data_IF_315749992110
#
_entry.id   IF_315749992110
#
_cell.length_a   1.000
_cell.length_b   1.000
_cell.length_c   1.000
_cell.angle_alpha   90.00
_cell.angle_beta   90.00
_cell.angle_gamma   90.00
#
_symmetry.space_group_name_H-M   'P 1'
#
loop_
_entity.id
_entity.type
_entity.pdbx_description
1 polymer ?
#
# COMPACT_ATOMS: atom_id res chain seq x y z
N UNK A 1 -6.22 -26.22 -5.94
CA UNK A 1 -6.24 -24.96 -6.14
C UNK A 1 -5.10 -24.52 -6.53
N UNK A 2 -5.25 -23.52 -7.10
CA UNK A 2 -3.63 -22.72 -7.25
C UNK A 2 -2.96 -21.52 -5.97
N UNK A 3 -2.19 -21.98 -5.28
CA UNK A 3 -1.40 -21.05 -4.79
C UNK A 3 -0.45 -20.37 -4.72
N UNK A 4 -0.53 -19.47 -5.46
CA UNK A 4 0.59 -18.69 -5.85
C UNK A 4 1.09 -17.77 -4.39
N UNK A 5 2.51 -17.98 -4.23
CA UNK A 5 3.25 -16.99 -3.21
C UNK A 5 4.07 -16.15 -4.03
N UNK A 6 3.99 -14.87 -4.11
CA UNK A 6 4.57 -14.10 -4.76
C UNK A 6 5.79 -13.16 -3.69
N UNK A 7 6.96 -13.44 -3.79
CA UNK A 7 8.13 -12.80 -2.73
C UNK A 7 9.10 -12.09 -3.28
N UNK A 8 10.06 -11.38 -2.76
CA UNK A 8 11.58 -11.23 -2.74
C UNK A 8 12.66 -11.03 -1.79
N UNK A 9 13.76 -10.78 -2.38
CA UNK A 9 14.98 -10.96 -1.28
C UNK A 9 15.07 -10.37 -0.02
N UNK A 10 14.61 -9.12 -0.27
CA UNK A 10 14.13 -7.96 0.96
C UNK A 10 13.28 -8.49 2.07
N UNK A 11 12.73 -9.44 1.83
CA UNK A 11 11.18 -9.52 2.55
C UNK A 11 11.46 -10.67 3.11
N UNK A 12 11.96 -12.10 2.17
CA UNK A 12 11.40 -13.33 2.44
C UNK A 12 12.12 -13.75 3.72
N UNK A 13 12.65 -13.40 4.30
CA UNK A 13 13.34 -14.43 5.67
C UNK A 13 12.19 -13.66 6.68
N UNK A 14 11.81 -12.30 6.66
CA UNK A 14 10.92 -11.79 7.54
C UNK A 14 9.42 -12.56 7.62
N UNK A 15 9.42 -12.71 6.03
CA UNK A 15 7.83 -13.48 5.48
C UNK A 15 8.24 -14.43 4.87
N UNK A 16 8.12 -15.29 5.79
CA UNK A 16 8.80 -17.08 4.77
C UNK A 16 7.29 -16.94 4.16
N UNK A 17 7.31 -17.94 3.05
CA UNK A 17 6.26 -18.50 2.30
C UNK A 17 5.84 -19.88 3.06
N UNK A 18 4.34 -19.91 3.37
CA UNK A 18 3.69 -20.55 4.37
C UNK A 18 3.81 -22.38 3.05
N UNK A 19 4.35 -23.64 4.01
CA UNK A 19 4.52 -24.80 2.65
C UNK A 19 2.72 -24.82 2.28
N UNK A 20 1.94 -24.26 2.43
CA UNK A 20 0.28 -24.32 1.63
C UNK A 20 0.75 -24.03 0.09
N UNK A 21 1.71 -22.97 0.20
CA UNK A 21 2.65 -22.33 -1.21
C UNK A 21 2.22 -23.38 -2.26
N UNK A 22 1.76 -23.34 -3.43
CA UNK A 22 2.25 -24.66 -4.04
C UNK A 22 2.98 -24.62 -5.61
N UNK A 23 2.87 -22.52 -5.82
CA UNK A 23 3.78 -21.71 -6.66
C UNK A 23 4.31 -20.86 -5.75
N UNK A 24 5.95 -21.03 -6.30
CA UNK A 24 6.48 -19.85 -5.56
C UNK A 24 6.86 -19.19 -6.28
N UNK A 25 6.88 -17.40 -6.66
CA UNK A 25 8.20 -16.69 -7.56
C UNK A 25 8.49 -15.47 -6.50
N UNK A 26 9.66 -15.76 -7.05
CA UNK A 26 10.66 -14.61 -6.01
C UNK A 26 10.95 -13.68 -7.29
N UNK A 27 10.22 -12.37 -6.85
CA UNK A 27 10.54 -11.08 -7.74
C UNK A 27 11.99 -10.41 -7.15
N UNK A 28 12.76 -10.05 -8.09
CA UNK A 28 14.02 -9.15 -8.14
C UNK A 28 13.88 -7.97 -6.94
N UNK A 29 12.83 -7.54 -6.91
CA UNK A 29 12.07 -6.26 -5.69
C UNK A 29 11.14 -6.05 -5.45
N UNK A 30 10.84 -5.14 -4.37
CA UNK A 30 9.65 -4.86 -4.16
C UNK A 30 8.45 -4.28 -5.27
N UNK A 31 9.31 -3.43 -5.60
CA UNK A 31 7.78 -2.77 -6.93
C UNK A 31 7.36 -3.07 -8.27
N UNK A 32 8.54 -4.21 -8.20
CA UNK A 32 8.38 -5.39 -9.72
C UNK A 32 7.46 -6.76 -8.77
N UNK A 33 7.49 -6.91 -7.36
CA UNK A 33 6.32 -8.04 -6.61
C UNK A 33 5.16 -7.10 -6.58
N UNK A 34 4.98 -5.68 -6.44
CA UNK A 34 3.73 -5.19 -6.33
C UNK A 34 3.12 -5.19 -7.94
N UNK A 35 4.02 -5.09 -8.95
CA UNK A 35 3.17 -4.80 -9.93
C UNK A 35 2.84 -6.58 -10.63
N UNK A 36 3.93 -7.00 -10.27
CA UNK A 36 3.68 -8.85 -10.31
C UNK A 36 1.71 -8.78 -9.65
N UNK A 37 1.67 -8.64 -8.47
CA UNK A 37 -0.12 -8.54 -7.96
C UNK A 37 -1.14 -7.88 -8.47
N UNK A 38 -0.78 -6.79 -8.92
CA UNK A 38 -1.55 -5.94 -9.86
C UNK A 38 -1.85 -6.51 -11.34
N UNK A 39 -0.81 -7.48 -11.74
CA UNK A 39 -1.05 -7.77 -13.03
C UNK A 39 -1.64 -9.12 -13.30
N UNK A 40 -1.70 -9.95 -12.61
CA UNK A 40 -2.19 -11.08 -12.16
C UNK A 40 -3.54 -11.42 -11.41
N UNK A 41 -3.61 -10.59 -10.30
CA UNK A 41 -4.76 -10.20 -9.61
C UNK A 41 -6.42 -9.64 -10.56
N UNK A 42 -7.20 -10.63 -10.83
CA UNK A 42 -8.07 -10.49 -11.40
C UNK A 42 -9.14 -9.46 -10.48
N UNK A 43 -8.74 -9.53 -9.08
CA UNK A 43 -9.35 -8.81 -7.93
C UNK A 43 -8.68 -8.90 -6.73
N UNK A 44 -8.71 -8.37 -5.58
CA UNK A 44 -7.62 -7.89 -4.55
C UNK A 44 -8.75 -7.92 -3.40
N UNK A 45 -8.31 -8.65 -2.00
CA UNK A 45 -8.98 -8.32 -0.80
C UNK A 45 -7.89 -8.15 0.02
N UNK A 46 -8.30 -7.14 0.94
CA UNK A 46 -6.97 -6.70 1.71
C UNK A 46 -7.79 -6.97 3.04
N UNK A 47 -6.64 -7.26 3.66
CA UNK A 47 -7.45 -7.45 5.56
C UNK A 47 -6.25 -6.37 6.53
N UNK A 48 -7.08 -6.01 7.66
CA UNK A 48 -6.09 -5.43 8.35
C UNK A 48 -4.85 -5.59 8.65
N UNK A 49 -3.79 -4.76 8.40
CA UNK A 49 -2.71 -4.87 8.73
C UNK A 49 -1.83 -3.77 9.10
N UNK A 50 -0.16 -3.40 9.03
CA UNK A 50 0.71 -2.92 9.00
C UNK A 50 1.08 -2.02 8.02
N UNK A 51 1.80 -1.04 8.35
CA UNK A 51 2.66 0.08 7.57
C UNK A 51 2.30 -0.81 6.03
N UNK A 52 2.75 -2.27 5.67
CA UNK A 52 3.43 -3.34 4.54
C UNK A 52 2.03 -3.28 4.08
N UNK A 53 0.80 -3.17 4.40
CA UNK A 53 -0.93 -3.03 3.75
C UNK A 53 -1.00 -1.86 3.79
N UNK A 54 -0.95 -1.00 4.29
CA UNK A 54 -0.91 0.42 3.71
C UNK A 54 0.29 1.05 2.46
N UNK A 55 0.96 0.50 2.35
CA UNK A 55 1.57 0.78 1.41
C UNK A 55 1.29 -0.06 0.19
N UNK A 56 0.93 -1.27 0.39
CA UNK A 56 -0.15 -2.20 -0.53
C UNK A 56 -1.29 -1.50 -1.48
N UNK A 57 -1.85 -0.82 -0.08
CA UNK A 57 -3.39 -0.34 -0.43
C UNK A 57 -3.08 1.28 -1.29
N UNK A 58 -1.88 1.90 -0.85
CA UNK A 58 -1.44 3.09 -1.45
C UNK A 58 -0.86 3.05 -3.17
N UNK A 59 -0.49 2.00 -3.20
CA UNK A 59 0.18 1.48 -4.41
C UNK A 59 -0.94 0.88 -5.32
N UNK A 60 -2.06 0.33 -5.04
CA UNK A 60 -3.17 0.17 -6.02
C UNK A 60 -4.28 1.40 -6.17
N UNK A 61 -4.17 2.04 -5.96
CA UNK A 61 -4.93 3.42 -4.96
C UNK A 61 -4.15 4.21 -6.22
N UNK A 62 -3.10 3.87 -6.32
CA UNK A 62 -2.14 5.46 -6.58
C UNK A 62 -2.36 4.83 -8.53
N UNK A 63 -2.67 3.36 -8.86
CA UNK A 63 -2.61 2.58 -10.36
C UNK A 63 -4.03 3.30 -10.49
N UNK A 64 -4.74 2.97 -10.11
CA UNK A 64 -6.76 3.28 -10.09
C UNK A 64 -6.75 4.68 -10.48
N UNK A 65 -6.09 5.49 -9.78
CA UNK A 65 -6.62 6.77 -9.69
C UNK A 65 -5.94 7.64 -11.11
N UNK A 66 -5.19 6.68 -12.11
CA UNK A 66 -4.38 7.28 -12.87
C UNK A 66 -5.61 7.42 -13.99
N UNK A 67 -5.43 8.17 -15.22
CA UNK A 67 -6.73 8.95 -16.14
C UNK A 67 -6.41 7.51 -16.46
N UNK A 68 -6.05 7.32 -17.56
CA UNK A 68 -5.79 5.57 -18.49
C UNK A 68 -6.47 4.69 -17.73
N UNK A 69 -6.78 4.82 -16.47
CA UNK A 69 -7.26 3.40 -15.38
C UNK A 69 -8.66 3.60 -15.10
N UNK A 70 -9.25 4.68 -15.32
CA UNK A 70 -10.63 5.03 -15.04
C UNK A 70 -11.62 4.08 -15.32
N UNK A 71 -11.69 3.55 -16.54
CA UNK A 71 -12.57 2.50 -17.15
C UNK A 71 -12.52 1.47 -16.64
N UNK A 72 -11.50 0.73 -16.11
CA UNK A 72 -10.72 -0.43 -15.91
C UNK A 72 -11.61 -1.35 -14.95
N UNK A 73 -12.53 -2.23 -15.17
CA UNK A 73 -12.70 -2.66 -14.17
C UNK A 73 -11.77 -3.19 -13.19
N UNK A 74 -11.57 -3.31 -11.87
CA UNK A 74 -10.53 -3.72 -10.87
C UNK A 74 -11.27 -4.12 -9.41
N UNK A 75 -11.60 -4.92 -9.66
CA UNK A 75 -12.65 -5.70 -7.89
C UNK A 75 -11.41 -5.35 -6.44
N UNK A 76 -11.75 -4.18 -5.84
CA UNK A 76 -10.76 -4.07 -4.95
C UNK A 76 -11.43 -4.12 -3.58
N UNK A 77 -11.73 -5.31 -2.25
CA UNK A 77 -12.55 -5.34 -1.28
C UNK A 77 -11.92 -4.81 -0.19
N UNK A 78 -11.41 -4.45 0.80
CA UNK A 78 -11.68 -4.26 2.16
C UNK A 78 -12.45 -5.23 3.01
N UNK A 79 -11.73 -5.97 3.56
CA UNK A 79 -12.54 -6.71 4.87
C UNK A 79 -11.97 -7.45 5.99
N UNK A 80 -12.56 -7.70 6.77
CA UNK A 80 -12.15 -8.10 8.59
C UNK A 80 -13.22 -8.57 8.98
N UNK A 81 -12.69 -9.53 10.18
CA UNK A 81 -14.25 -9.59 11.37
C UNK A 81 -14.49 -8.11 11.88
N UNK A 82 -15.95 -8.48 12.70
CA UNK A 82 -16.69 -7.09 13.30
C UNK A 82 -15.24 -6.06 14.04
N UNK A 83 -14.43 -6.42 14.56
CA UNK A 83 -13.28 -6.18 15.42
C UNK A 83 -12.61 -4.80 14.75
N UNK A 84 -12.42 -5.31 12.76
CA UNK A 84 -11.80 -4.86 12.61
C UNK A 84 -12.30 -3.15 11.89
N UNK A 85 -13.58 -3.25 12.19
CA UNK A 85 -15.09 -1.92 11.82
C UNK A 85 -14.11 -0.24 12.29
N UNK A 86 -13.35 -0.16 13.04
CA UNK A 86 -12.81 0.75 13.67
C UNK A 86 -11.30 1.00 12.82
N UNK A 87 -10.55 -0.26 12.45
CA UNK A 87 -9.24 -0.23 11.56
C UNK A 87 -9.69 0.57 10.25
N UNK A 88 -10.84 0.13 9.64
CA UNK A 88 -10.98 0.51 8.32
C UNK A 88 -11.71 1.84 8.17
N UNK A 89 -12.25 2.29 9.24
CA UNK A 89 -13.04 3.82 9.04
C UNK A 89 -11.66 4.72 9.19
N UNK A 90 -10.64 4.25 9.35
CA UNK A 90 -9.46 4.93 9.79
C UNK A 90 -8.66 5.24 8.74
N UNK A 91 -8.23 3.35 7.88
CA UNK A 91 -8.22 3.64 6.58
C UNK A 91 -8.83 4.59 5.76
N UNK A 92 -10.28 4.43 5.58
CA UNK A 92 -11.34 4.71 4.98
C UNK A 92 -11.33 6.69 4.59
N UNK A 93 -11.03 7.03 6.44
CA UNK A 93 -11.38 8.11 6.66
C UNK A 93 -9.69 9.39 6.05
N UNK A 94 -8.78 8.37 6.18
CA UNK A 94 -6.82 8.58 5.62
C UNK A 94 -6.73 8.90 4.66
N UNK A 95 -8.03 7.72 3.29
CA UNK A 95 -7.40 7.79 1.68
C UNK A 95 -8.81 8.87 1.53
N UNK A 96 -9.36 8.96 1.72
CA UNK A 96 -10.58 10.15 1.75
C UNK A 96 -10.11 11.62 1.78
N UNK A 97 -9.21 11.76 2.78
CA UNK A 97 -8.62 13.12 3.41
C UNK A 97 -7.31 13.37 2.85
N UNK A 98 -6.81 12.05 2.11
CA UNK A 98 -5.46 12.46 1.46
C UNK A 98 -5.58 12.62 -0.31
N UNK A 99 -6.73 11.32 -0.35
CA UNK A 99 -6.27 11.22 -2.34
C UNK A 99 -7.63 11.43 -2.94
N UNK A 100 -8.68 11.86 -1.27
CA UNK A 100 -10.28 12.54 -1.98
C UNK A 100 -11.20 11.48 -2.47
N UNK A 101 -12.80 11.40 -2.63
CA UNK A 101 -13.92 10.63 -2.69
C UNK A 101 -13.23 9.44 -4.10
N UNK A 102 -12.45 10.05 -4.80
CA UNK A 102 -12.44 9.28 -6.40
C UNK A 102 -11.71 8.27 -5.75
N UNK A 103 -10.94 8.01 -4.79
CA UNK A 103 -9.95 7.00 -4.25
C UNK A 103 -10.57 6.31 -3.40
N UNK A 104 -11.77 6.72 -2.28
CA UNK A 104 -13.16 5.62 -1.61
C UNK A 104 -13.64 5.11 -2.94
N UNK A 105 -14.09 5.79 -4.10
CA UNK A 105 -14.96 4.63 -4.87
C UNK A 105 -14.34 3.98 -5.85
N UNK A 106 -12.61 3.45 -5.49
CA UNK A 106 -12.14 2.46 -5.86
C UNK A 106 -12.12 1.22 -5.10
N UNK A 107 -12.83 0.95 -4.02
CA UNK A 107 -13.00 0.01 -3.17
C UNK A 107 -13.98 -0.29 -2.61
N UNK A 108 -14.73 -1.11 -2.09
CA UNK A 108 -15.66 -1.81 -1.04
C UNK A 108 -15.44 -2.01 -0.11
N UNK A 109 -15.51 -1.36 1.40
CA UNK A 109 -15.70 -1.98 2.76
C UNK A 109 -16.63 -3.24 3.22
N UNK A 110 -16.55 -4.18 3.49
CA UNK A 110 -17.19 -5.16 3.47
C UNK A 110 -16.81 -5.93 4.92
N UNK A 111 -17.51 -5.72 5.86
CA UNK A 111 -17.64 -6.07 7.43
C UNK A 111 -18.19 -7.21 8.02
N UNK A 112 -17.39 -8.26 8.52
CA UNK A 112 -18.25 -9.57 9.13
C UNK A 112 -18.78 -10.54 8.03
N UNK A 113 -18.54 -10.22 6.96
CA UNK A 113 -19.71 -11.08 5.89
C UNK A 113 -18.90 -12.16 5.07
N UNK A 114 -17.99 -13.06 5.16
CA UNK A 114 -17.28 -13.61 4.56
C UNK A 114 -17.95 -14.30 3.03
N UNK A 115 -19.07 -14.15 2.88
CA UNK A 115 -19.93 -14.81 2.03
C UNK A 115 -20.11 -13.68 0.94
N UNK A 116 -20.25 -12.40 1.54
CA UNK A 116 -20.54 -11.01 0.75
C UNK A 116 -19.53 -10.83 -0.11
N UNK A 117 -18.31 -10.98 0.86
CA UNK A 117 -16.69 -11.06 0.21
C UNK A 117 -16.54 -11.87 -1.51
N UNK A 118 -16.63 -12.79 -0.80
CA UNK A 118 -16.66 -13.85 -1.92
C UNK A 118 -17.74 -13.59 -3.02
N UNK A 119 -18.81 -13.16 -2.83
CA UNK A 119 -19.80 -13.01 -3.84
C UNK A 119 -19.53 -11.37 -4.99
N UNK A 120 -19.20 -10.72 -3.99
CA UNK A 120 -18.80 -9.50 -4.86
C UNK A 120 -17.34 -9.52 -5.89
N UNK A 121 -16.46 -10.37 -5.12
CA UNK A 121 -15.04 -10.32 -5.71
C UNK A 121 -15.55 -11.45 -7.36
N UNK A 122 -16.41 -12.14 -6.58
CA UNK A 122 -16.36 -13.30 -7.94
C UNK A 122 -17.30 -12.61 -9.23
N UNK A 123 -18.24 -11.81 -8.77
CA UNK A 123 -19.07 -10.70 -9.66
C UNK A 123 -18.14 -9.71 -10.32
N UNK A 124 -17.56 -9.11 -9.66
CA UNK A 124 -16.24 -8.12 -10.38
C UNK A 124 -15.35 -8.89 -10.98
N UNK A 125 -14.59 -10.21 -10.86
CA UNK A 125 -13.84 -11.11 -12.02
C UNK A 125 -14.61 -11.04 -13.00
N UNK A 126 -15.94 -11.85 -13.08
CA UNK A 126 -16.79 -11.70 -14.35
C UNK A 126 -16.61 -10.20 -15.19
N UNK A 127 -16.42 -8.78 -14.57
CA UNK A 127 -16.51 -7.67 -15.36
C UNK A 127 -15.15 -7.60 -15.93
N UNK A 128 -14.25 -7.96 -14.91
CA UNK A 128 -12.88 -8.34 -15.77
C UNK A 128 -12.75 -9.02 -16.93
N UNK A 129 -13.18 -10.01 -16.27
CA UNK A 129 -13.25 -11.12 -17.73
C UNK A 129 -13.84 -10.56 -18.96
N UNK A 130 -15.13 -9.79 -19.05
CA UNK A 130 -15.66 -9.65 -19.88
C UNK A 130 -14.75 -8.26 -20.85
N UNK A 131 -14.14 -7.55 -20.18
CA UNK A 131 -13.43 -5.94 -20.10
C UNK A 131 -12.14 -6.39 -20.82
N UNK A 132 -11.30 -7.72 -20.75
CA UNK A 132 -10.36 -8.58 -21.30
C UNK A 132 -10.66 -8.80 -22.37
N UNK A 133 -11.87 -9.15 -22.92
CA UNK A 133 -12.73 -9.95 -23.96
C UNK A 133 -12.70 -8.73 -25.06
N UNK A 134 -13.65 -7.35 -24.22
CA UNK A 134 -13.63 -6.64 -25.38
C UNK A 134 -12.38 -5.79 -25.39
N UNK A 135 -11.60 -5.67 -24.77
CA UNK A 135 -10.47 -4.87 -25.19
C UNK A 135 -9.31 -5.91 -26.12
N UNK A 136 -9.70 -7.38 -26.19
CA UNK A 136 -8.21 -7.79 -26.62
C UNK A 136 -6.90 -8.35 -25.57
N UNK A 137 -7.34 -7.86 -24.46
CA UNK A 137 -6.53 -8.33 -23.49
C UNK A 137 -6.55 -9.45 -22.90
N UNK A 138 -5.13 -10.01 -22.54
CA UNK A 138 -4.70 -11.29 -21.78
C UNK A 138 -5.88 -11.49 -20.53
N UNK A 139 -6.31 -12.72 -20.38
CA UNK A 139 -6.68 -13.09 -19.35
C UNK A 139 -5.33 -13.11 -18.03
N UNK A 140 -4.61 -13.81 -18.14
CA UNK A 140 -3.58 -14.29 -17.55
C UNK A 140 -2.80 -13.03 -16.76
N UNK A 141 -2.66 -12.12 -17.52
CA UNK A 141 -1.90 -10.75 -17.46
C UNK A 141 -2.46 -9.58 -17.66
N UNK A 142 -2.53 -8.50 -16.46
CA UNK A 142 -3.32 -7.23 -17.64
C UNK A 142 -2.54 -6.23 -18.17
N UNK A 143 -2.39 -6.07 -19.54
CA UNK A 143 -1.53 -5.25 -19.90
C UNK A 143 -2.16 -4.37 -20.34
N UNK A 144 -3.29 -3.99 -20.29
CA UNK A 144 -3.90 -2.74 -20.41
C UNK A 144 -4.02 -1.86 -19.34
N UNK A 145 -3.54 -2.57 -17.82
CA UNK A 145 -3.12 -1.56 -16.73
C UNK A 145 -2.24 -0.21 -16.85
N UNK A 146 -2.57 0.61 -17.29
CA UNK A 146 -1.54 1.61 -16.91
C UNK A 146 -0.57 1.65 -15.88
N UNK A 147 0.68 1.43 -15.33
CA UNK A 147 1.36 2.16 -14.10
C UNK A 147 2.32 3.07 -14.56
N UNK A 148 2.09 4.10 -13.64
CA UNK A 148 3.03 5.47 -14.12
C UNK A 148 4.34 4.76 -13.36
N UNK A 149 5.88 5.09 -13.72
CA UNK A 149 7.17 5.36 -13.65
C UNK A 149 6.95 4.98 -12.09
N UNK A 150 6.47 6.36 -11.61
CA UNK A 150 6.80 6.58 -10.11
C UNK A 150 6.32 5.17 -9.36
N UNK A 151 5.32 4.40 -9.51
CA UNK A 151 5.15 3.00 -9.00
C UNK A 151 6.32 1.84 -9.11
N UNK A 152 7.35 2.10 -10.69
CA UNK A 152 7.77 1.11 -10.54
C UNK A 152 8.96 0.84 -10.66
N UNK A 153 9.62 2.27 -10.85
CA UNK A 153 11.42 2.54 -9.98
C UNK A 153 11.33 2.43 -8.38
N UNK A 154 12.14 1.54 -8.34
CA UNK A 154 13.26 1.28 -6.72
C UNK A 154 13.26 2.76 -6.17
N UNK A 155 12.27 2.21 -4.90
CA UNK A 155 13.09 3.60 -3.82
C UNK A 155 13.71 2.97 -2.65
N UNK A 156 14.89 3.63 -2.38
CA UNK A 156 15.69 3.58 -1.51
C UNK A 156 15.37 4.37 -0.78
N UNK A 157 14.94 3.95 0.88
CA UNK A 157 14.64 4.83 2.05
C UNK A 157 16.20 5.39 2.69
N UNK A 158 16.77 6.45 2.08
CA UNK A 158 17.80 7.26 3.07
C UNK A 158 17.38 8.32 3.42
N UNK A 159 17.55 8.77 4.98
CA UNK A 159 16.83 9.89 5.24
C UNK A 159 16.71 10.98 4.48
N UNK A 160 17.88 11.50 3.56
CA UNK A 160 17.46 12.84 2.11
C UNK A 160 16.31 12.23 1.27
N UNK A 161 16.13 10.95 0.88
CA UNK A 161 15.03 10.33 -0.11
C UNK A 161 13.64 10.78 0.97
N UNK A 162 13.42 9.99 2.01
CA UNK A 162 12.42 10.43 3.18
C UNK A 162 11.89 11.96 3.37
N UNK A 163 13.24 12.82 3.26
CA UNK A 163 12.54 14.08 3.31
C UNK A 163 12.40 14.63 2.38
N UNK A 164 12.87 14.31 0.96
CA UNK A 164 12.35 15.06 -0.16
C UNK A 164 11.26 14.60 -1.02
N UNK A 165 10.24 13.42 -0.27
CA UNK A 165 9.17 13.17 -0.43
C UNK A 165 8.27 14.03 -1.02
N UNK A 166 7.18 14.56 -2.07
CA UNK A 166 6.41 15.90 -1.91
C UNK A 166 5.06 15.16 -1.59
N UNK A 167 5.11 15.35 -0.27
CA UNK A 167 3.76 14.92 0.19
C UNK A 167 2.71 16.37 0.34
N UNK A 168 2.69 17.12 -0.62
CA UNK A 168 1.62 18.08 -0.35
C UNK A 168 0.65 17.56 -1.91
N UNK A 169 -0.67 18.35 -1.11
CA UNK A 169 -2.08 18.10 -2.27
C UNK A 169 -2.12 18.95 -3.62
N UNK A 170 -1.31 19.62 -3.85
CA UNK A 170 -0.77 20.21 -5.29
C UNK A 170 -0.09 19.54 -5.70
N UNK A 171 -0.75 18.29 -6.32
CA UNK A 171 -0.22 17.64 -7.59
C UNK A 171 -1.62 16.46 -7.85
N UNK A 172 -0.90 16.02 -8.77
CA UNK A 172 -2.16 14.80 -9.44
C UNK A 172 -2.05 13.89 -7.99
N UNK A 173 -3.05 13.27 -7.94
CA UNK A 173 -3.69 12.41 -6.69
C UNK A 173 -2.93 11.04 -6.69
N UNK A 174 -2.80 10.63 -7.75
CA UNK A 174 -2.16 9.35 -8.50
C UNK A 174 -0.32 9.71 -8.03
N UNK A 175 -0.15 10.46 -8.22
CA UNK A 175 1.54 10.51 -7.76
C UNK A 175 1.63 11.34 -6.39
N UNK A 176 0.42 11.77 -5.84
CA UNK A 176 0.58 11.85 -4.28
C UNK A 176 0.56 10.17 -3.62
N UNK A 177 0.08 9.42 -4.02
CA UNK A 177 -0.15 8.34 -3.66
C UNK A 177 1.54 7.62 -3.79
N UNK A 178 1.69 7.85 -4.80
CA UNK A 178 3.11 7.17 -5.43
C UNK A 178 3.91 7.77 -4.40
N UNK A 179 3.85 8.94 -3.63
CA UNK A 179 4.97 9.37 -2.62
C UNK A 179 4.31 9.08 -1.36
N UNK A 180 3.11 8.95 -0.72
CA UNK A 180 2.58 8.41 0.56
C UNK A 180 3.16 6.37 0.51
N UNK A 181 3.11 6.21 -0.75
CA UNK A 181 3.45 4.66 -0.84
C UNK A 181 5.01 4.91 -0.55
N UNK A 182 5.54 5.30 -1.18
CA UNK A 182 7.24 4.85 -0.45
C UNK A 182 7.57 5.67 0.72
N UNK A 183 6.97 6.96 1.33
CA UNK A 183 6.99 7.18 2.69
C UNK A 183 6.91 5.82 3.46
N UNK A 184 5.67 5.18 2.97
CA UNK A 184 5.10 3.93 3.82
C UNK A 184 6.10 2.58 3.63
N UNK A 185 6.85 2.47 2.61
CA UNK A 185 7.59 1.90 2.32
C UNK A 185 9.20 2.14 2.97
N UNK A 186 9.55 3.01 3.61
CA UNK A 186 10.75 3.07 4.25
C UNK A 186 10.34 3.24 5.74
N UNK A 187 9.24 3.28 6.14
CA UNK A 187 8.91 3.05 7.78
C UNK A 187 8.52 1.47 7.55
N UNK A 188 8.17 0.86 6.60
CA UNK A 188 8.89 -0.78 6.60
C UNK A 188 10.33 -0.85 6.54
N UNK A 189 11.00 -0.32 6.25
CA UNK A 189 12.50 -0.50 5.34
C UNK A 189 13.15 -0.59 7.26
N UNK A 190 12.75 0.61 7.75
CA UNK A 190 13.37 1.12 9.17
C UNK A 190 13.38 0.22 10.06
N UNK A 191 12.03 -0.30 10.27
CA UNK A 191 11.21 -1.57 11.11
C UNK A 191 11.62 -2.84 11.00
N UNK A 192 12.04 -3.52 9.54
CA UNK A 192 12.30 -4.98 9.43
C UNK A 192 13.39 -5.50 8.58
N UNK A 193 14.50 -4.03 7.42
CA UNK A 193 15.40 -4.46 6.75
C UNK A 193 16.27 -4.22 7.52
N UNK A 194 17.29 -4.92 7.01
CA UNK A 194 18.94 -4.82 8.16
C UNK A 194 19.50 -3.20 7.44
N UNK A 195 19.20 -3.27 6.12
CA UNK A 195 19.77 -1.97 6.03
C UNK A 195 19.02 -0.78 6.23
N UNK A 196 17.72 -0.69 6.54
CA UNK A 196 16.85 0.51 7.15
C UNK A 196 17.20 0.47 8.49
N UNK A 197 17.26 -0.97 9.27
CA UNK A 197 17.85 -0.64 10.86
C UNK A 197 18.73 -0.31 11.34
N UNK A 198 19.81 -0.21 10.18
CA UNK A 198 21.11 0.36 10.20
C UNK A 198 21.19 1.78 10.27
N UNK A 199 20.57 2.02 8.96
CA UNK A 199 20.47 4.09 8.93
C UNK A 199 20.13 4.24 9.63
N UNK A 200 18.58 3.95 10.57
CA UNK A 200 18.03 4.81 11.73
C UNK A 200 19.41 4.90 12.84
N UNK A 201 19.84 3.66 13.00
CA UNK A 201 20.85 3.53 14.04
C UNK A 201 21.98 4.40 14.09
N UNK A 202 22.22 4.70 12.81
CA UNK A 202 23.36 5.81 12.22
C UNK A 202 23.25 6.71 12.23
N UNK A 203 22.07 7.12 11.57
CA UNK A 203 21.58 8.79 11.37
C UNK A 203 20.36 9.36 11.94
N UNK A 204 19.40 8.63 12.82
CA UNK A 204 18.77 8.68 13.81
C UNK A 204 17.06 8.74 12.80
N UNK A 205 16.25 9.33 13.03
CA UNK A 205 14.73 8.80 12.49
C UNK A 205 14.98 9.13 11.03
N UNK A 206 13.81 9.00 10.23
CA UNK A 206 13.41 9.30 9.14
C UNK A 206 12.32 10.43 9.45
N UNK A 207 12.74 11.68 9.15
CA UNK A 207 11.97 12.95 8.93
C UNK A 207 11.00 12.91 7.56
N UNK A 208 9.60 13.05 7.90
CA UNK A 208 8.78 13.01 7.12
C UNK A 208 7.96 14.27 7.17
N UNK A 209 7.93 15.21 6.06
CA UNK A 209 7.77 16.67 5.69
C UNK A 209 6.19 16.31 4.59
N UNK A 210 5.89 17.28 4.67
CA UNK A 210 4.70 18.31 3.62
C UNK A 210 3.63 18.47 4.51
N UNK A 211 2.26 18.49 4.10
CA UNK A 211 1.04 19.63 3.70
C UNK A 211 1.22 19.14 5.76
N UNK A 212 0.74 20.21 6.75
CA UNK A 212 0.63 20.19 8.00
C UNK A 212 -0.75 19.34 8.25
N UNK A 213 -1.80 19.32 7.66
CA UNK A 213 -2.93 18.55 7.36
C UNK A 213 -2.62 16.76 7.12
N UNK A 214 -2.28 16.81 6.14
CA UNK A 214 -1.87 15.51 5.67
C UNK A 214 -0.76 14.81 6.71
N UNK A 215 0.27 15.81 7.43
CA UNK A 215 1.11 15.03 8.32
C UNK A 215 0.27 14.34 9.80
N UNK A 216 -0.35 15.60 9.83
CA UNK A 216 -1.14 14.94 11.15
C UNK A 216 -2.28 13.84 10.95
N UNK A 217 -2.82 13.47 9.54
CA UNK A 217 -3.54 12.47 9.23
C UNK A 217 -2.97 11.28 9.37
N UNK A 218 -1.51 11.40 8.72
CA UNK A 218 -0.34 10.19 8.74
C UNK A 218 -0.28 9.46 9.60
N UNK A 219 0.41 10.64 11.09
CA UNK A 219 0.40 10.54 12.04
C UNK A 219 -0.51 9.75 13.29
N UNK A 220 -1.92 10.06 12.74
CA UNK A 220 -2.89 9.19 13.56
C UNK A 220 -2.99 8.19 12.91
N UNK A 221 -2.62 8.14 11.94
CA UNK A 221 -3.15 6.37 11.12
C UNK A 221 -1.82 5.50 11.58
N UNK A 222 -0.30 5.60 11.85
CA UNK A 222 0.70 5.55 12.17
C UNK A 222 0.33 4.94 14.03
N UNK A 223 0.01 6.36 15.00
CA UNK A 223 -0.48 5.98 15.82
C UNK A 223 -1.23 4.62 16.22
N UNK A 224 -2.01 4.64 15.68
CA UNK A 224 -3.54 3.60 15.59
C UNK A 224 -2.76 2.32 15.04
N UNK A 225 -1.98 2.47 14.19
CA UNK A 225 -1.13 0.59 13.97
C UNK A 225 -0.25 0.77 15.40
N UNK A 226 0.60 1.30 15.74
CA UNK A 226 0.88 1.33 17.21
C UNK A 226 0.22 0.69 18.58
N UNK A 227 -0.42 1.58 18.22
CA UNK A 227 -1.88 1.35 19.60
C UNK A 227 -2.81 -0.17 19.25
N UNK A 228 -2.94 -1.06 18.19
CA UNK A 228 -3.15 -1.99 17.35
C UNK A 228 -2.18 -3.30 17.45
N UNK A 229 -0.95 -2.97 17.83
CA UNK A 229 0.10 -3.63 17.94
C UNK A 229 0.35 -4.34 15.82
N UNK A 230 0.45 -3.77 15.24
CA UNK A 230 0.67 -3.83 13.91
C UNK A 230 1.66 -3.43 13.10
N UNK A 231 2.77 -2.68 14.11
CA UNK A 231 4.23 -2.17 14.13
C UNK A 231 4.97 -3.04 14.21
N UNK A 232 5.03 -4.43 15.17
CA UNK A 232 6.10 -5.36 15.74
C UNK A 232 5.16 -6.30 16.12
N UNK A 233 5.72 -7.73 15.71
CA UNK A 233 5.19 -8.78 16.39
C UNK A 233 5.13 -8.22 18.32
N UNK A 234 3.67 -9.14 18.93
CA UNK A 234 3.80 -8.81 20.28
C UNK A 234 4.89 -9.37 21.08
N UNK A 235 4.69 -8.63 22.27
CA UNK A 235 5.91 -8.83 23.51
C UNK A 235 7.19 -7.88 23.05
N UNK A 236 7.27 -6.95 22.84
CA UNK A 236 8.40 -5.28 22.42
C UNK A 236 7.65 -4.17 22.35
N UNK A 237 8.36 -3.46 23.17
CA UNK A 237 7.88 -2.30 23.00
C UNK A 237 8.49 -1.92 21.53
N UNK A 238 7.49 -1.29 20.69
CA UNK A 238 7.70 -0.64 19.55
C UNK A 238 8.37 0.67 19.77
N UNK A 239 9.76 1.06 19.27
CA UNK A 239 10.08 2.15 19.30
C UNK A 239 9.82 2.84 17.65
N UNK A 240 9.35 4.00 17.17
CA UNK A 240 9.41 4.46 15.88
C UNK A 240 10.41 4.54 15.26
N UNK A 241 10.67 4.12 13.91
CA UNK A 241 11.87 4.52 12.95
C UNK A 241 11.79 5.82 12.18
N UNK A 242 10.56 6.51 12.83
CA UNK A 242 10.25 8.16 11.49
C UNK A 242 9.79 9.33 12.52
N UNK A 243 10.04 10.28 12.35
CA UNK A 243 8.93 11.62 13.21
C UNK A 243 8.51 12.39 12.31
N UNK A 244 7.35 12.48 12.21
CA UNK A 244 5.97 13.03 11.38
C UNK A 244 6.39 14.70 11.77
N UNK A 245 6.88 15.08 10.70
CA UNK A 245 7.30 16.51 11.31
C UNK A 245 5.86 17.52 10.85
N UNK A 246 5.09 18.58 11.68
CA UNK A 246 3.80 19.11 11.42
C UNK A 246 4.30 20.52 11.39
N UNK A 247 5.22 20.78 11.74
CA UNK A 247 5.74 22.15 12.10
C UNK A 247 5.88 22.89 10.22
N UNK A 248 5.22 23.85 10.18
CA UNK A 248 5.97 24.46 8.94
C UNK A 248 7.24 24.72 8.69
N UNK A 249 7.32 24.06 7.51
CA UNK A 249 9.22 24.01 7.14
C UNK A 249 9.72 25.65 6.72
N UNK A 250 9.99 26.20 8.13
CA UNK A 250 11.16 27.71 7.86
C UNK A 250 11.90 27.19 7.21
N UNK A 251 12.44 26.80 5.96
CA UNK A 251 13.36 26.66 5.40
C UNK A 251 14.28 28.19 5.00
N UNK A 252 15.99 28.08 5.38
CA UNK A 252 16.61 29.24 5.43
C UNK A 252 16.06 29.76 4.13
N UNK A 253 16.49 31.39 4.50
CA UNK A 253 16.49 32.34 3.51
C UNK A 253 17.79 32.26 2.65
#
# INVERSE_FOLDING_TARGET
>A
GRYLGITEPGIIAAESPNPIVNQLVIMPDIEKRLEAFVRVGHGIIVFPGGVGTAEEILYILGILLHPDNRDLPFPLIFTGPASAAAYFEQIDRFIGRALGEAAQSCYEIIINDPEQVANTVKAGINDVREQRKDSGDAYYFNWSLHIDPAFQRPFHPTHDNMRDLNLHKNQPRHLLAANLRRAFSGIVAGNVKDEGIRAIEQHGLFEIHGDPELMADMDRLLESFVAQSRMKLPGTTYTPCYKIIRDAYQGER
#
